data_IF_455949147285
#
_entry.id   IF_455949147285
#
_cell.length_a   1.000
_cell.length_b   1.000
_cell.length_c   1.000
_cell.angle_alpha   90.00
_cell.angle_beta   90.00
_cell.angle_gamma   90.00
#
_symmetry.space_group_name_H-M   'P 1'
#
loop_
_entity.id
_entity.type
_entity.pdbx_description
1 polymer ?
#
# COMPACT_ATOMS: atom_id res chain seq x y z
N UNK A 1 -17.86 13.43 -22.45
CA UNK A 1 -18.24 13.07 -23.89
C UNK A 1 -17.29 13.67 -24.70
N UNK A 2 -17.17 15.15 -24.12
CA UNK A 2 -15.73 16.33 -24.68
C UNK A 2 -14.04 15.22 -24.39
N UNK A 3 -14.56 15.13 -23.25
CA UNK A 3 -12.89 14.68 -22.49
C UNK A 3 -12.67 13.01 -23.29
N UNK A 4 -13.45 12.28 -23.57
CA UNK A 4 -13.63 11.10 -24.41
C UNK A 4 -12.99 10.95 -25.82
N UNK A 5 -14.05 12.61 -26.36
CA UNK A 5 -13.52 12.31 -27.70
C UNK A 5 -11.51 12.76 -28.00
N UNK A 6 -11.34 13.56 -27.11
CA UNK A 6 -10.12 14.32 -27.24
C UNK A 6 -9.03 12.80 -26.81
N UNK A 7 -9.38 12.09 -25.75
CA UNK A 7 -8.30 11.14 -25.43
C UNK A 7 -8.76 10.08 -26.55
N UNK A 8 -9.83 10.04 -26.93
CA UNK A 8 -9.89 8.82 -28.11
C UNK A 8 -10.62 9.25 -29.50
N UNK A 9 -10.00 9.92 -30.46
CA UNK A 9 -9.94 10.52 -31.83
C UNK A 9 -11.01 9.67 -32.69
N UNK A 10 -10.89 8.88 -32.77
CA UNK A 10 -11.83 7.58 -33.60
C UNK A 10 -12.82 7.46 -32.84
N UNK A 11 -13.47 7.62 -31.68
CA UNK A 11 -14.26 7.74 -30.81
C UNK A 11 -15.83 8.02 -31.55
N UNK A 12 -16.73 6.83 -31.56
CA UNK A 12 -18.21 7.03 -32.92
C UNK A 12 -17.47 6.87 -33.99
N UNK A 13 -16.39 6.15 -34.41
CA UNK A 13 -16.04 5.51 -36.05
C UNK A 13 -15.69 4.17 -35.19
N UNK A 14 -14.12 3.92 -35.01
CA UNK A 14 -14.29 3.05 -34.55
C UNK A 14 -13.81 1.89 -33.22
N UNK A 15 -14.17 2.97 -32.13
CA UNK A 15 -14.84 2.61 -31.03
C UNK A 15 -16.04 3.39 -30.61
N UNK A 16 -17.14 2.32 -30.36
CA UNK A 16 -18.63 2.87 -29.62
C UNK A 16 -18.65 3.44 -28.85
N UNK A 17 -19.03 4.48 -28.80
CA UNK A 17 -19.55 5.47 -27.43
C UNK A 17 -20.06 4.24 -26.58
N UNK A 18 -21.07 3.87 -26.61
CA UNK A 18 -21.45 2.94 -25.95
C UNK A 18 -20.45 2.27 -25.24
N UNK A 19 -19.50 1.28 -25.87
CA UNK A 19 -18.60 0.69 -25.03
C UNK A 19 -17.25 1.76 -24.14
N UNK A 20 -17.18 2.82 -24.65
CA UNK A 20 -16.43 3.56 -23.63
C UNK A 20 -17.60 3.99 -22.48
N UNK A 21 -18.41 4.33 -22.20
CA UNK A 21 -19.87 4.87 -21.31
C UNK A 21 -20.04 3.49 -20.56
N UNK A 22 -20.44 1.89 -20.86
CA UNK A 22 -20.00 1.07 -19.93
C UNK A 22 -18.72 0.67 -19.52
N UNK A 23 -17.49 1.33 -19.98
CA UNK A 23 -16.72 0.93 -19.31
C UNK A 23 -16.38 2.15 -18.22
N UNK A 24 -16.54 3.04 -18.27
CA UNK A 24 -16.35 4.46 -17.53
C UNK A 24 -17.94 4.08 -16.27
N UNK A 25 -18.95 3.38 -16.34
CA UNK A 25 -19.94 3.03 -15.27
C UNK A 25 -19.19 1.93 -14.35
N UNK A 26 -18.69 0.85 -15.23
CA UNK A 26 -17.83 -0.29 -14.54
C UNK A 26 -16.66 -0.11 -13.60
N UNK A 27 -15.92 0.99 -13.87
CA UNK A 27 -14.78 1.57 -13.49
C UNK A 27 -15.11 2.60 -12.20
N UNK A 28 -16.37 3.16 -12.32
CA UNK A 28 -16.92 3.86 -11.03
C UNK A 28 -17.28 3.02 -10.12
N UNK A 29 -18.22 1.65 -10.29
CA UNK A 29 -18.31 0.72 -9.64
C UNK A 29 -16.92 0.02 -8.66
N UNK A 30 -16.49 -0.41 -9.84
CA UNK A 30 -15.30 -1.20 -9.49
C UNK A 30 -13.90 -0.41 -9.36
N UNK A 31 -13.30 -0.60 -8.02
CA UNK A 31 -12.16 0.22 -7.84
C UNK A 31 -10.66 -0.35 -8.61
N UNK A 32 -10.59 -1.80 -9.20
CA UNK A 32 -9.75 -2.75 -9.58
C UNK A 32 -9.46 -1.78 -11.31
N UNK A 33 -11.25 -1.56 -11.76
CA UNK A 33 -11.10 -1.50 -12.67
C UNK A 33 -10.83 0.34 -13.59
N UNK A 34 -10.43 1.29 -12.43
CA UNK A 34 -10.62 2.59 -12.29
C UNK A 34 -9.02 2.63 -13.47
N UNK A 35 -7.86 2.19 -12.66
CA UNK A 35 -6.77 2.91 -13.77
C UNK A 35 -6.70 2.13 -14.78
N UNK A 36 -7.29 0.93 -15.16
CA UNK A 36 -7.59 0.88 -16.75
C UNK A 36 -8.01 1.55 -17.83
N UNK A 37 -9.29 1.70 -16.87
CA UNK A 37 -9.70 3.12 -17.79
C UNK A 37 -9.13 4.26 -17.84
N UNK A 38 -8.53 4.75 -16.35
CA UNK A 38 -7.61 6.27 -16.61
C UNK A 38 -7.06 5.62 -17.95
N UNK A 39 -5.89 4.85 -17.54
CA UNK A 39 -4.97 4.74 -18.61
C UNK A 39 -5.46 4.69 -20.32
N UNK A 40 -6.40 3.46 -20.17
CA UNK A 40 -6.77 2.87 -21.85
C UNK A 40 -7.76 4.08 -22.49
N UNK A 41 -8.39 4.74 -21.46
CA UNK A 41 -9.56 5.52 -22.45
C UNK A 41 -9.57 7.06 -22.13
N UNK A 42 -8.61 7.26 -21.32
CA UNK A 42 -8.26 8.84 -20.84
C UNK A 42 -7.02 8.62 -21.03
N UNK A 43 -6.21 8.44 -21.77
CA UNK A 43 -4.51 8.50 -21.64
C UNK A 43 -4.24 9.08 -20.06
N UNK A 44 -4.13 8.91 -19.24
CA UNK A 44 -3.46 9.05 -18.18
C UNK A 44 -3.07 8.28 -17.46
N UNK A 45 -1.59 8.52 -17.26
CA UNK A 45 -0.64 8.15 -16.18
C UNK A 45 -0.93 7.15 -15.35
N UNK A 46 -1.05 6.15 -14.75
CA UNK A 46 -1.54 5.72 -13.19
C UNK A 46 -0.06 4.86 -12.65
N UNK A 47 -0.21 5.18 -11.66
CA UNK A 47 0.78 4.58 -10.81
C UNK A 47 1.25 2.95 -10.35
N UNK A 48 -0.28 2.54 -10.60
CA UNK A 48 -0.41 1.11 -10.76
C UNK A 48 -1.21 0.47 -11.01
N UNK A 49 -0.95 -0.23 -11.78
CA UNK A 49 -2.24 -1.46 -13.27
C UNK A 49 -3.16 -1.88 -12.83
N UNK A 50 -3.37 -2.41 -11.14
CA UNK A 50 -4.41 -2.49 -10.59
C UNK A 50 -4.82 -2.19 -8.88
N UNK A 51 -5.65 -1.39 -8.81
CA UNK A 51 -5.77 -0.41 -8.05
C UNK A 51 -6.05 -1.04 -6.52
N UNK A 52 -5.35 -1.73 -5.93
CA UNK A 52 -6.15 -2.36 -4.38
C UNK A 52 -6.79 -1.25 -3.47
N UNK A 53 -5.83 0.39 -3.78
CA UNK A 53 -6.33 1.16 -2.13
C UNK A 53 -6.34 2.44 -3.27
N UNK A 54 -7.08 3.35 -2.65
CA UNK A 54 -7.45 4.77 -3.34
C UNK A 54 -6.11 5.60 -2.64
N UNK A 55 -5.09 5.76 -3.35
CA UNK A 55 -3.95 6.53 -2.80
C UNK A 55 -4.20 7.91 -1.97
N UNK A 56 -5.22 8.65 -2.91
CA UNK A 56 -5.70 9.63 -2.33
C UNK A 56 -6.00 9.49 -0.77
N UNK A 57 -6.98 8.96 -0.51
CA UNK A 57 -7.40 8.25 0.67
C UNK A 57 -6.26 7.86 2.00
N UNK A 58 -5.62 7.30 1.30
CA UNK A 58 -4.53 6.66 1.91
C UNK A 58 -3.64 7.35 2.60
N UNK A 59 -3.52 8.55 1.56
CA UNK A 59 -2.13 10.06 1.58
C UNK A 59 -2.77 10.76 2.93
N UNK A 60 -4.08 10.75 3.06
CA UNK A 60 -4.92 11.62 3.85
C UNK A 60 -4.83 11.27 5.49
N UNK A 61 -4.43 10.08 5.51
CA UNK A 61 -4.59 8.96 7.04
C UNK A 61 -3.06 9.18 7.49
N UNK A 62 -2.38 10.23 6.82
CA UNK A 62 -0.62 10.08 6.88
C UNK A 62 -0.41 11.49 7.64
N UNK A 63 -0.07 11.24 8.94
CA UNK A 63 0.18 12.39 9.51
C UNK A 63 1.60 12.11 10.52
N UNK A 64 2.22 12.65 10.98
CA UNK A 64 4.00 12.33 11.86
C UNK A 64 3.13 12.05 13.43
N UNK A 65 3.61 11.04 13.78
CA UNK A 65 3.49 10.60 15.11
C UNK A 65 4.62 10.85 15.81
N UNK A 66 4.44 11.41 17.05
CA UNK A 66 5.40 11.01 18.11
C UNK A 66 5.20 9.94 18.97
N UNK A 67 6.19 8.96 19.01
CA UNK A 67 6.16 7.71 19.58
C UNK A 67 6.04 8.20 21.32
N UNK A 68 6.30 8.99 21.55
CA UNK A 68 6.17 9.27 23.05
C UNK A 68 5.69 10.00 23.54
N UNK A 69 4.32 10.52 22.80
CA UNK A 69 2.92 10.69 22.74
C UNK A 69 1.74 9.97 23.35
N UNK A 70 2.65 8.68 22.80
CA UNK A 70 1.68 7.47 23.15
C UNK A 70 1.99 6.68 23.90
N UNK A 71 3.08 7.11 24.98
CA UNK A 71 3.18 6.07 25.84
C UNK A 71 2.07 6.30 27.11
N UNK A 72 2.12 4.96 27.55
CA UNK A 72 1.02 5.29 28.31
C UNK A 72 -0.41 5.32 28.20
N UNK A 73 -0.55 5.25 26.74
CA UNK A 73 -1.86 4.82 26.82
C UNK A 73 -2.34 3.31 25.89
N UNK A 74 -3.48 2.69 25.65
CA UNK A 74 -3.74 1.52 25.78
C UNK A 74 -3.73 1.07 24.12
N UNK A 75 -2.94 0.39 23.76
CA UNK A 75 -3.12 -0.55 22.42
C UNK A 75 -3.41 -1.68 22.46
N UNK A 76 -3.37 -2.22 21.11
CA UNK A 76 -3.97 -3.28 20.96
C UNK A 76 -2.66 -3.72 19.31
N UNK A 77 -1.94 -4.74 19.68
CA UNK A 77 -0.96 -5.38 18.95
C UNK A 77 -1.63 -6.67 17.79
N UNK A 78 -1.18 -6.71 17.14
CA UNK A 78 -1.36 -7.76 16.06
C UNK A 78 0.14 -8.58 15.77
N UNK A 79 0.93 -9.25 15.60
CA UNK A 79 1.83 -10.58 15.15
C UNK A 79 1.58 -10.95 14.37
N UNK A 80 2.11 -10.94 12.78
CA UNK A 80 2.29 -11.80 12.24
C UNK A 80 3.34 -12.46 12.16
N UNK A 81 3.50 -13.64 11.94
CA UNK A 81 5.26 -14.28 12.10
C UNK A 81 5.88 -15.09 10.80
N UNK A 82 6.46 -14.56 10.22
CA UNK A 82 6.72 -15.12 9.01
C UNK A 82 8.17 -15.86 9.20
N UNK A 83 8.60 -16.77 8.48
CA UNK A 83 9.88 -17.27 8.68
C UNK A 83 10.81 -17.52 7.27
N UNK A 84 10.68 -17.37 6.29
CA UNK A 84 11.53 -17.44 5.23
C UNK A 84 10.89 -16.51 3.64
N UNK A 85 9.73 -16.46 3.21
CA UNK A 85 9.17 -16.30 2.20
C UNK A 85 8.33 -14.51 2.68
N UNK A 86 8.24 -14.62 3.63
CA UNK A 86 6.84 -13.43 3.57
C UNK A 86 7.51 -12.59 4.42
N UNK A 87 7.24 -11.46 4.96
CA UNK A 87 7.37 -10.06 5.97
C UNK A 87 6.50 -10.19 7.30
N UNK A 88 7.72 -10.91 8.28
CA UNK A 88 7.41 -10.78 9.69
C UNK A 88 6.88 -9.13 10.06
N UNK A 89 5.55 -9.18 10.52
CA UNK A 89 4.81 -7.56 10.77
C UNK A 89 4.49 -7.44 12.25
N UNK A 90 4.74 -6.28 13.33
CA UNK A 90 4.15 -6.31 14.18
C UNK A 90 3.37 -4.99 14.06
N UNK A 91 2.14 -4.54 14.67
CA UNK A 91 1.40 -3.23 14.44
C UNK A 91 0.75 -3.40 15.53
N UNK A 92 1.24 -1.50 16.10
CA UNK A 92 0.45 -1.26 17.39
C UNK A 92 -0.63 -0.46 17.11
N UNK A 93 -1.75 -0.54 17.10
CA UNK A 93 -3.31 -0.16 17.13
C UNK A 93 -3.58 0.93 18.49
N UNK A 94 -3.41 2.43 18.46
CA UNK A 94 -3.87 2.79 19.58
C UNK A 94 -5.35 3.78 19.00
N UNK A 95 -6.37 3.23 19.76
CA UNK A 95 -7.93 3.98 19.87
C UNK A 95 -7.66 5.64 20.09
N UNK A 96 -8.56 6.21 19.49
CA UNK A 96 -8.38 7.78 19.58
C UNK A 96 -9.29 7.70 21.52
N UNK A 97 -8.66 8.89 21.72
CA UNK A 97 -9.12 9.65 23.15
C UNK A 97 -10.56 9.93 23.09
N UNK A 98 -10.68 10.87 22.59
CA UNK A 98 -12.34 11.47 22.29
C UNK A 98 -13.00 11.41 20.92
N UNK A 99 -14.10 11.91 20.45
CA UNK A 99 -14.74 12.04 19.23
C UNK A 99 -14.20 12.29 18.41
N UNK A 100 -12.98 13.26 18.72
CA UNK A 100 -12.35 14.00 17.15
C UNK A 100 -10.93 13.41 17.17
N UNK A 101 -10.69 13.02 18.35
CA UNK A 101 -9.33 12.30 17.94
C UNK A 101 -8.84 10.89 16.89
N UNK A 102 -8.09 10.54 16.30
CA UNK A 102 -8.06 9.30 15.52
C UNK A 102 -6.89 8.35 15.81
N UNK A 103 -7.33 7.14 15.21
CA UNK A 103 -6.35 5.76 15.69
C UNK A 103 -5.57 5.90 14.81
N UNK A 104 -4.36 5.86 15.86
CA UNK A 104 -2.81 6.09 15.10
C UNK A 104 -1.92 4.22 15.11
N UNK A 105 -1.90 3.83 14.05
CA UNK A 105 -1.21 2.59 13.84
C UNK A 105 0.62 2.95 13.71
N UNK A 106 1.08 2.44 14.70
CA UNK A 106 2.40 1.99 14.26
C UNK A 106 2.46 0.56 13.90
N UNK A 107 3.38 0.44 12.96
CA UNK A 107 3.53 -0.67 12.05
C UNK A 107 5.26 -0.87 11.51
N UNK A 108 5.89 -2.17 12.41
CA UNK A 108 7.48 -2.76 12.31
C UNK A 108 7.25 -3.77 11.18
N UNK A 109 8.28 -3.77 10.26
CA UNK A 109 8.60 -5.05 9.66
C UNK A 109 9.88 -5.35 9.71
N UNK A 110 10.11 -6.91 9.49
CA UNK A 110 11.01 -7.77 9.71
C UNK A 110 11.10 -8.30 8.17
N UNK A 111 12.32 -8.87 7.88
CA UNK A 111 12.93 -9.65 6.86
C UNK A 111 14.04 -9.89 7.35
N UNK A 112 14.45 -11.63 6.67
CA UNK A 112 15.76 -12.40 6.61
C UNK A 112 17.19 -11.13 5.89
N UNK A 113 18.42 -10.73 6.41
CA UNK A 113 19.18 -9.88 5.59
C UNK A 113 20.02 -10.68 4.35
N UNK A 114 19.84 -12.03 4.91
CA UNK A 114 20.51 -12.70 3.62
C UNK A 114 19.93 -12.81 2.44
N UNK A 115 18.54 -12.51 2.59
CA UNK A 115 17.64 -12.79 1.56
C UNK A 115 16.90 -11.42 0.74
N UNK A 116 17.22 -10.34 1.11
CA UNK A 116 17.04 -8.78 0.89
C UNK A 116 17.48 -8.53 -0.61
N UNK A 117 18.27 -9.35 -0.75
CA UNK A 117 18.68 -8.76 -2.51
C UNK A 117 17.69 -9.60 -3.31
N UNK A 118 17.45 -11.22 -3.11
CA UNK A 118 17.27 -12.11 -3.93
C UNK A 118 15.55 -11.78 -3.85
N UNK A 119 14.81 -11.34 -2.57
CA UNK A 119 13.27 -10.65 -2.64
C UNK A 119 13.85 -9.86 -3.50
N UNK A 120 14.30 -8.32 -3.56
CA UNK A 120 13.91 -7.34 -4.42
C UNK A 120 14.01 -8.06 -5.81
N UNK A 121 14.99 -8.86 -6.73
CA UNK A 121 14.71 -9.32 -7.58
C UNK A 121 13.60 -10.07 -8.06
N UNK A 122 12.91 -11.27 -6.83
CA UNK A 122 11.67 -12.14 -6.97
C UNK A 122 10.55 -11.40 -6.86
N UNK A 123 10.17 -10.55 -6.09
CA UNK A 123 9.30 -10.14 -6.14
C UNK A 123 8.78 -8.06 -7.03
N UNK A 124 10.27 -7.77 -7.34
CA UNK A 124 10.12 -6.91 -8.10
C UNK A 124 9.72 -5.51 -7.11
N UNK A 125 10.08 -5.42 -5.89
CA UNK A 125 9.72 -4.52 -4.71
C UNK A 125 10.67 -4.09 -4.04
N UNK A 126 10.49 -2.99 -3.87
CA UNK A 126 12.11 -2.18 -3.74
C UNK A 126 12.61 -2.13 -2.03
N UNK A 127 12.34 -3.43 -1.60
CA UNK A 127 12.50 -3.98 -0.13
C UNK A 127 14.21 -3.03 0.49
N UNK A 128 15.18 -2.95 -0.44
CA UNK A 128 16.12 -2.33 0.25
C UNK A 128 16.54 -0.61 0.22
N UNK A 129 15.62 0.02 -0.39
CA UNK A 129 14.94 0.98 -0.57
C UNK A 129 13.99 1.35 1.03
N UNK A 130 13.69 0.99 1.61
CA UNK A 130 12.36 0.54 2.35
C UNK A 130 13.40 0.46 3.62
N UNK A 131 14.46 -0.72 3.75
CA UNK A 131 15.33 -0.55 4.97
C UNK A 131 16.08 0.31 5.26
N UNK A 132 16.61 1.23 3.99
CA UNK A 132 17.37 1.79 4.32
C UNK A 132 16.70 3.69 4.28
N UNK A 133 15.75 3.10 4.27
CA UNK A 133 14.79 4.28 4.92
C UNK A 133 14.24 4.01 6.46
N UNK A 134 14.35 3.48 6.46
CA UNK A 134 13.86 2.69 8.17
C UNK A 134 12.61 2.14 7.81
N UNK A 135 11.65 2.14 7.18
CA UNK A 135 10.58 1.57 7.10
C UNK A 135 10.46 0.21 7.21
N UNK A 136 11.52 -0.68 6.92
CA UNK A 136 11.99 -2.27 7.08
C UNK A 136 13.11 -2.39 7.76
N UNK A 137 13.37 -3.23 9.04
CA UNK A 137 14.22 -3.42 9.75
C UNK A 137 14.99 -4.98 8.97
N UNK A 138 16.14 -5.39 9.16
CA UNK A 138 16.52 -6.92 9.04
C UNK A 138 16.79 -7.42 10.08
N UNK A 139 16.81 -8.81 10.09
CA UNK A 139 17.67 -9.36 10.75
C UNK A 139 18.44 -10.35 10.49
N UNK A 140 19.82 -10.78 11.54
CA UNK A 140 20.67 -11.12 10.85
C UNK A 140 20.73 -12.64 10.12
N UNK A 141 20.92 -13.66 9.35
CA UNK A 141 20.64 -14.79 8.85
C UNK A 141 19.91 -15.11 7.53
N UNK A 142 19.39 -15.93 7.30
CA UNK A 142 18.22 -16.17 6.31
C UNK A 142 16.99 -16.58 7.01
N UNK A 143 16.89 -16.59 8.07
CA UNK A 143 15.20 -16.86 8.71
C UNK A 143 14.93 -15.50 9.33
N UNK A 144 14.29 -14.98 9.73
CA UNK A 144 13.50 -13.71 10.87
C UNK A 144 13.78 -14.32 12.29
N UNK A 145 14.92 -14.04 12.92
CA UNK A 145 15.22 -14.08 14.34
C UNK A 145 13.98 -14.10 15.13
N UNK A 146 13.08 -14.56 15.75
CA UNK A 146 11.45 -14.36 16.70
C UNK A 146 12.41 -13.80 17.95
N UNK A 147 13.10 -14.27 18.30
CA UNK A 147 13.59 -13.85 19.40
C UNK A 147 14.49 -12.60 19.53
N UNK A 148 14.57 -11.49 18.93
CA UNK A 148 14.60 -10.62 17.99
C UNK A 148 13.16 -9.57 18.37
N UNK A 149 12.79 -10.20 17.39
CA UNK A 149 11.00 -9.45 17.28
C UNK A 149 10.50 -9.79 19.14
N UNK A 150 10.59 -10.93 19.87
CA UNK A 150 10.02 -10.83 21.24
C UNK A 150 10.65 -10.12 22.36
N UNK A 151 11.89 -9.38 21.92
CA UNK A 151 12.61 -8.11 22.37
C UNK A 151 11.53 -7.07 22.29
N UNK A 152 11.73 -6.59 21.23
CA UNK A 152 10.80 -5.60 20.59
C UNK A 152 9.70 -5.30 20.71
N UNK A 153 9.15 -6.50 21.04
CA UNK A 153 7.51 -6.55 21.43
C UNK A 153 7.54 -6.30 23.02
#
# INVERSE_FOLDING_TARGET
PKVWKKCNPSLGETIGMDKVKTACESAKQNPSEENSFRQLRLNQWVKQAVRWMPMDKWDKCSFAVDENDLCGRVCYGGLDLSSTTDITAFVLVFPPLDEEDKYVILPYFWIPEDTLDLRVKRDHVPYDVWERQGFLQTTEGNVVHYGYIEKFT
#
